data_IF_287173374573
#
_entry.id   IF_287173374573
#
_cell.length_a   1.000
_cell.length_b   1.000
_cell.length_c   1.000
_cell.angle_alpha   90.00
_cell.angle_beta   90.00
_cell.angle_gamma   90.00
#
_symmetry.space_group_name_H-M   'P 1'
#
loop_
_entity.id
_entity.type
_entity.pdbx_description
1 polymer ?
#
# COMPACT_ATOMS: atom_id res chain seq x y z
N UNK A 1 27.22 2.24 -19.69
CA UNK A 1 25.90 1.90 -18.83
C UNK A 1 25.78 1.59 -18.16
N UNK A 2 25.54 2.72 -16.56
CA UNK A 2 25.43 2.51 -15.34
C UNK A 2 24.45 1.60 -14.94
N UNK A 3 24.96 0.56 -14.08
CA UNK A 3 24.50 -0.81 -14.09
C UNK A 3 24.05 -0.32 -12.37
N UNK A 4 23.36 0.78 -12.13
CA UNK A 4 22.60 0.95 -11.23
C UNK A 4 21.03 -0.18 -10.23
N UNK A 5 21.46 -0.99 -9.84
CA UNK A 5 20.39 -2.06 -9.35
C UNK A 5 20.00 -1.16 -8.65
N UNK A 6 18.02 -1.16 -9.09
CA UNK A 6 16.72 -1.05 -8.28
C UNK A 6 16.20 -1.67 -6.81
N UNK A 7 16.75 -0.75 -6.17
CA UNK A 7 15.96 -1.33 -5.13
C UNK A 7 14.95 -1.46 -4.74
N UNK A 8 13.98 -2.11 -3.97
CA UNK A 8 12.60 -1.58 -3.79
C UNK A 8 12.24 -1.37 -2.30
N UNK A 9 10.96 -0.51 -2.03
CA UNK A 9 10.46 -0.08 -1.02
C UNK A 9 10.77 -1.47 0.02
N UNK A 10 9.79 -2.50 -0.28
CA UNK A 10 10.30 -3.84 0.55
C UNK A 10 11.54 -4.21 1.43
N UNK A 11 13.07 -4.07 0.02
CA UNK A 11 14.33 -4.41 0.63
C UNK A 11 14.99 -2.88 1.64
N UNK A 12 14.24 -2.24 1.33
CA UNK A 12 14.87 -0.72 2.18
C UNK A 12 14.10 -1.25 3.75
N UNK A 13 12.77 -1.30 3.95
CA UNK A 13 11.94 -1.94 4.83
C UNK A 13 12.82 -3.46 5.17
N UNK A 14 13.13 -3.63 4.74
CA UNK A 14 13.95 -5.39 5.53
C UNK A 14 15.31 -5.00 5.99
N UNK A 15 16.14 -3.90 5.36
CA UNK A 15 17.44 -3.45 6.05
C UNK A 15 17.41 -2.75 6.90
N UNK A 16 16.02 -1.91 7.22
CA UNK A 16 15.91 -0.79 8.24
C UNK A 16 15.27 -1.54 9.51
N UNK A 17 14.21 -2.79 9.31
CA UNK A 17 14.43 -3.50 10.18
C UNK A 17 15.40 -4.47 10.44
N UNK A 18 16.41 -5.35 9.65
CA UNK A 18 17.22 -5.79 10.55
C UNK A 18 18.41 -6.10 9.05
N UNK A 19 19.42 -5.74 8.91
CA UNK A 19 20.81 -5.05 8.05
C UNK A 19 21.48 -6.27 7.73
N UNK A 20 20.97 -7.76 9.03
CA UNK A 20 21.56 -8.98 8.75
C UNK A 20 21.12 -9.73 8.06
N UNK A 21 19.95 -9.64 8.28
CA UNK A 21 19.06 -10.55 7.83
C UNK A 21 18.55 -9.71 5.62
N UNK A 22 18.58 -8.99 5.63
CA UNK A 22 19.09 -8.22 4.34
C UNK A 22 20.31 -8.56 3.78
N UNK A 23 21.41 -8.74 4.37
CA UNK A 23 22.77 -9.23 4.06
C UNK A 23 23.01 -10.70 3.55
N UNK A 24 22.56 -11.39 4.26
CA UNK A 24 22.26 -12.80 4.23
C UNK A 24 21.31 -13.67 3.03
N UNK A 25 19.98 -12.83 2.47
CA UNK A 25 19.33 -12.83 1.53
C UNK A 25 20.06 -11.93 0.28
N UNK A 26 20.37 -10.76 0.79
CA UNK A 26 21.06 -9.93 -0.37
C UNK A 26 22.48 -10.21 -1.22
N UNK A 27 23.12 -10.92 -0.51
CA UNK A 27 24.61 -10.51 -0.39
C UNK A 27 24.96 -12.02 -0.52
N UNK A 28 24.75 -13.15 0.59
CA UNK A 28 24.70 -14.49 0.49
C UNK A 28 23.74 -15.50 0.11
N UNK A 29 22.84 -14.97 -0.55
CA UNK A 29 21.31 -15.94 -1.33
C UNK A 29 20.47 -16.28 -0.47
N UNK A 30 20.58 -16.24 0.76
CA UNK A 30 20.35 -17.14 1.68
C UNK A 30 18.96 -16.82 1.86
N UNK A 31 17.77 -18.04 1.77
CA UNK A 31 16.16 -18.11 1.90
C UNK A 31 16.56 -17.54 3.56
N UNK A 32 15.16 -17.02 3.71
CA UNK A 32 14.38 -17.00 5.28
C UNK A 32 13.66 -18.60 5.02
N UNK A 33 14.51 -18.73 6.47
CA UNK A 33 13.57 -20.24 6.79
C UNK A 33 11.89 -19.56 7.38
N UNK A 34 11.71 -18.40 7.48
CA UNK A 34 10.81 -17.89 8.44
C UNK A 34 9.10 -17.56 7.53
N UNK A 35 9.51 -18.85 6.77
CA UNK A 35 8.00 -18.69 5.40
C UNK A 35 6.66 -18.51 5.67
N UNK A 36 6.50 -19.12 6.78
CA UNK A 36 5.09 -18.99 6.66
C UNK A 36 4.58 -17.50 7.66
N UNK A 37 5.30 -17.19 8.58
CA UNK A 37 5.03 -15.79 9.24
C UNK A 37 5.12 -15.19 7.56
N UNK A 38 6.19 -14.76 7.12
CA UNK A 38 6.54 -13.90 5.90
C UNK A 38 4.90 -14.20 4.92
N UNK A 39 4.46 -15.28 4.83
CA UNK A 39 3.02 -15.71 4.36
C UNK A 39 2.20 -15.18 4.57
N UNK A 40 1.76 -15.18 6.16
CA UNK A 40 0.83 -14.68 6.83
C UNK A 40 0.79 -13.34 7.05
N UNK A 41 2.22 -12.41 6.60
CA UNK A 41 1.97 -11.19 7.08
C UNK A 41 2.09 -10.69 6.00
N UNK A 42 2.13 -10.98 4.70
CA UNK A 42 1.40 -10.49 3.44
C UNK A 42 -0.07 -10.67 2.98
N UNK A 43 -0.15 -11.45 3.62
CA UNK A 43 -1.52 -11.71 3.34
C UNK A 43 -2.91 -10.78 4.02
N UNK A 44 -2.06 -10.73 5.57
CA UNK A 44 -2.67 -9.61 5.95
C UNK A 44 -2.53 -8.17 5.62
N UNK A 45 -1.70 -7.90 5.14
CA UNK A 45 -1.06 -6.78 4.35
C UNK A 45 -2.00 -6.78 3.04
N UNK A 46 -2.58 -7.73 2.31
CA UNK A 46 -2.95 -7.61 1.19
C UNK A 46 -4.50 -7.17 1.37
N UNK A 47 -5.24 -7.72 2.54
CA UNK A 47 -6.48 -7.24 3.29
C UNK A 47 -6.37 -6.21 3.44
N UNK A 48 -5.53 -5.78 4.12
CA UNK A 48 -6.26 -3.94 4.88
C UNK A 48 -5.76 -3.70 4.06
N UNK A 49 -4.88 -3.72 2.75
CA UNK A 49 -5.01 -2.93 1.47
C UNK A 49 -6.10 -3.01 0.67
N UNK A 50 -7.04 -3.96 0.18
CA UNK A 50 -8.40 -4.34 -0.27
C UNK A 50 -9.10 -3.28 0.51
N UNK A 51 -9.22 -3.62 1.97
CA UNK A 51 -10.18 -2.70 3.23
C UNK A 51 -9.78 -1.06 2.62
N UNK A 52 -8.50 -0.75 2.57
CA UNK A 52 -8.50 0.85 3.07
C UNK A 52 -8.47 1.17 1.08
N UNK A 53 -8.35 0.57 0.18
CA UNK A 53 -9.15 0.56 -1.35
C UNK A 53 -10.53 1.10 -1.38
N UNK A 54 -11.36 -0.06 -0.47
CA UNK A 54 -12.65 0.33 -0.75
C UNK A 54 -13.09 1.26 -0.20
N UNK A 55 -12.73 1.99 1.25
CA UNK A 55 -12.76 2.71 2.40
C UNK A 55 -12.70 4.48 1.39
N UNK A 56 -11.11 4.08 0.57
CA UNK A 56 -10.87 5.62 -0.56
C UNK A 56 -12.04 5.92 -1.41
N UNK A 57 -13.11 4.25 -2.08
CA UNK A 57 -13.92 4.24 -3.28
C UNK A 57 -14.93 4.93 -2.58
N UNK A 58 -15.60 4.84 -1.34
CA UNK A 58 -16.71 5.09 -0.33
C UNK A 58 -16.56 6.25 -0.10
N UNK A 59 -15.48 7.09 0.37
CA UNK A 59 -15.03 8.23 0.54
C UNK A 59 -15.05 9.56 -0.49
N UNK A 60 -14.44 9.04 -2.09
CA UNK A 60 -15.00 9.83 -3.09
C UNK A 60 -16.17 9.45 -3.58
N UNK A 61 -17.31 8.78 -3.23
CA UNK A 61 -18.46 8.77 -3.75
C UNK A 61 -19.39 9.23 -2.50
N UNK A 62 -19.25 9.66 -1.48
CA UNK A 62 -19.70 9.89 -0.46
C UNK A 62 -19.31 11.63 -0.61
N UNK A 63 -18.05 12.23 -0.89
CA UNK A 63 -17.84 13.60 -1.35
C UNK A 63 -18.24 13.97 -2.85
N UNK A 64 -18.68 12.97 -3.74
CA UNK A 64 -19.28 12.96 -4.97
C UNK A 64 -20.83 13.32 -4.73
N UNK A 65 -21.28 12.62 -4.16
CA UNK A 65 -22.80 13.02 -3.44
C UNK A 65 -23.11 14.17 -3.16
N UNK A 66 -21.83 14.76 -2.22
CA UNK A 66 -22.64 15.85 -1.31
C UNK A 66 -22.17 17.38 -2.23
N UNK A 67 -21.36 16.99 -3.11
CA UNK A 67 -21.36 18.32 -4.53
C UNK A 67 -22.54 18.25 -5.07
N UNK A 68 -22.60 16.59 -5.06
CA UNK A 68 -24.20 17.20 -6.55
C UNK A 68 -25.36 17.67 -5.77
N UNK A 69 -25.62 17.04 -4.36
CA UNK A 69 -26.87 17.38 -4.12
C UNK A 69 -26.60 19.05 -3.22
N UNK A 70 -25.43 19.34 -3.35
CA UNK A 70 -25.53 20.89 -2.71
C UNK A 70 -25.42 21.87 -4.07
N UNK A 71 -24.82 21.38 -5.55
CA UNK A 71 -25.54 21.80 -6.67
C UNK A 71 -26.88 22.03 -6.91
N UNK A 72 -27.38 20.73 -6.71
CA UNK A 72 -28.85 20.76 -7.21
C UNK A 72 -29.62 21.84 -6.06
N UNK A 73 -29.19 21.68 -5.03
CA UNK A 73 -30.25 22.70 -4.45
C UNK A 73 -29.60 24.00 -4.32
N UNK A 74 -28.29 24.66 -4.86
CA UNK A 74 -27.96 25.92 -5.24
C UNK A 74 -28.84 26.16 -6.39
N UNK A 75 -29.32 25.23 -7.28
CA UNK A 75 -29.51 25.98 -8.53
C UNK A 75 -31.12 25.66 -8.63
N UNK A 76 -31.79 24.65 -7.68
CA UNK A 76 -33.31 25.28 -6.96
C UNK A 76 -33.42 26.13 -6.43
N UNK A 77 -32.12 27.10 -5.76
CA UNK A 77 -32.62 28.18 -4.99
C UNK A 77 -32.45 29.68 -6.25
N UNK A 78 -31.70 29.39 -7.08
CA UNK A 78 -31.61 29.99 -8.24
C UNK A 78 -32.64 30.34 -9.12
N UNK A 79 -33.33 29.46 -9.40
CA UNK A 79 -34.51 29.39 -10.33
C UNK A 79 -35.90 29.76 -9.70
#
# INVERSE_FOLDING_TARGET
MSDYKLINASEIGEYVYCNHAWWLQRVHNLQSTNVRELAAGTAHHEAHGRAVGRSVQARKAAVALLLAGTATLLLWMMG
#
